data_IF_918543927022
#
_entry.id   IF_918543927022
#
_cell.length_a   1.000
_cell.length_b   1.000
_cell.length_c   1.000
_cell.angle_alpha   90.00
_cell.angle_beta   90.00
_cell.angle_gamma   90.00
#
_symmetry.space_group_name_H-M   'P 1'
#
loop_
_entity.id
_entity.type
_entity.pdbx_description
1 polymer ?
#
# COMPACT_ATOMS: atom_id res chain seq x y z
N UNK A 1 -0.71 18.85 -25.76
CA UNK A 1 0.36 18.92 -24.59
C UNK A 1 0.35 20.13 -23.92
N UNK A 2 -0.59 19.53 -22.51
CA UNK A 2 -0.57 20.59 -21.54
C UNK A 2 -0.37 19.60 -20.56
N UNK A 3 0.84 20.22 -19.92
CA UNK A 3 1.25 19.95 -18.47
C UNK A 3 0.07 20.41 -17.60
N UNK A 4 -0.46 19.51 -16.77
CA UNK A 4 -1.66 19.12 -15.79
C UNK A 4 -0.13 19.12 -14.45
N UNK A 5 -0.24 20.68 -13.95
CA UNK A 5 0.76 21.05 -13.62
C UNK A 5 0.16 20.32 -12.13
N UNK A 6 1.90 20.37 -11.36
CA UNK A 6 2.37 19.63 -10.34
C UNK A 6 2.30 20.92 -9.43
N UNK A 7 1.36 21.15 -8.87
CA UNK A 7 1.41 22.84 -8.03
C UNK A 7 0.41 22.91 -7.01
N UNK A 8 0.45 22.23 -5.43
CA UNK A 8 -0.68 22.64 -4.64
C UNK A 8 -0.30 21.96 -3.25
N UNK A 9 1.30 21.91 -2.92
CA UNK A 9 1.51 21.18 -1.84
C UNK A 9 2.67 21.78 -1.18
N UNK A 10 2.86 23.40 -0.96
CA UNK A 10 3.73 23.77 0.13
C UNK A 10 3.52 24.36 1.04
N UNK A 11 3.04 23.72 2.23
CA UNK A 11 2.92 24.55 3.49
C UNK A 11 3.42 23.17 4.77
N UNK A 12 4.26 23.24 5.26
CA UNK A 12 4.71 22.49 6.64
C UNK A 12 4.27 20.83 6.74
N UNK A 13 4.78 19.86 6.05
CA UNK A 13 4.32 18.51 6.56
C UNK A 13 5.27 17.92 5.61
N UNK A 14 4.90 16.43 5.76
CA UNK A 14 5.45 15.73 4.62
C UNK A 14 5.12 15.84 3.29
N UNK A 15 6.54 15.04 2.40
CA UNK A 15 6.35 15.18 1.05
C UNK A 15 5.77 14.16 0.52
N UNK A 16 4.85 14.80 -0.71
CA UNK A 16 4.06 13.73 -1.58
C UNK A 16 5.26 13.88 -2.93
N UNK A 17 6.20 12.73 -3.30
CA UNK A 17 6.85 12.59 -4.40
C UNK A 17 6.24 12.16 -5.28
N UNK A 18 5.86 12.86 -6.15
CA UNK A 18 5.56 11.45 -7.25
C UNK A 18 6.76 10.65 -8.06
N UNK A 19 6.99 9.21 -8.09
CA UNK A 19 8.59 8.43 -8.64
C UNK A 19 9.04 9.09 -10.21
N UNK A 20 9.52 9.78 -9.91
CA UNK A 20 9.60 10.63 -11.14
C UNK A 20 9.55 9.44 -12.36
N UNK A 21 8.57 10.25 -13.23
CA UNK A 21 8.42 9.83 -14.81
C UNK A 21 7.39 8.71 -15.36
N UNK A 22 6.44 8.00 -14.59
CA UNK A 22 5.41 7.19 -15.03
C UNK A 22 4.40 6.90 -14.33
N UNK A 23 3.38 7.75 -14.59
CA UNK A 23 1.76 7.57 -14.67
C UNK A 23 1.30 7.35 -16.09
N UNK A 24 -0.16 6.30 -15.24
CA UNK A 24 -1.08 6.42 -17.02
C UNK A 24 -2.17 7.29 -16.91
N UNK A 25 -2.94 7.65 -18.27
CA UNK A 25 -3.59 8.59 -18.44
C UNK A 25 -4.30 7.85 -19.66
N UNK A 26 -5.81 8.34 -19.22
CA UNK A 26 -6.84 7.95 -19.78
C UNK A 26 -7.82 8.52 -20.28
N UNK A 27 -9.01 8.73 -21.00
CA UNK A 27 -10.04 9.70 -20.73
C UNK A 27 -10.51 9.99 -19.90
N UNK A 28 -10.10 10.72 -18.82
CA UNK A 28 -11.76 10.96 -17.62
C UNK A 28 -11.15 10.48 -16.15
N UNK A 29 -9.21 10.14 -16.60
CA UNK A 29 -8.72 9.94 -14.97
C UNK A 29 -7.28 9.01 -15.88
N UNK A 30 -6.36 8.56 -14.44
CA UNK A 30 -5.24 8.11 -14.59
C UNK A 30 -4.95 7.46 -13.14
N UNK A 31 -3.43 7.03 -13.47
CA UNK A 31 -2.86 6.42 -12.45
C UNK A 31 -1.44 6.75 -11.91
N UNK A 32 -0.84 6.86 -10.90
CA UNK A 32 0.53 7.03 -10.41
C UNK A 32 0.84 6.69 -9.14
N UNK A 33 2.14 6.34 -9.31
CA UNK A 33 2.73 6.14 -7.91
C UNK A 33 3.59 6.57 -7.41
N UNK A 34 3.12 6.76 -6.01
CA UNK A 34 3.06 8.11 -5.15
C UNK A 34 4.60 7.58 -4.14
N UNK A 35 5.71 8.61 -3.79
CA UNK A 35 6.09 7.96 -2.41
C UNK A 35 5.62 8.91 -1.03
N UNK A 36 5.26 8.52 -0.32
CA UNK A 36 4.56 10.15 0.95
C UNK A 36 5.67 9.23 2.06
N UNK A 37 6.64 10.17 2.43
CA UNK A 37 7.15 10.90 3.89
C UNK A 37 6.46 10.40 4.79
N UNK A 38 6.55 10.11 6.02
CA UNK A 38 5.67 10.20 7.32
C UNK A 38 5.43 11.54 7.54
N UNK A 39 4.44 11.58 8.20
CA UNK A 39 3.84 12.83 9.10
C UNK A 39 2.44 13.10 8.13
N UNK A 40 2.15 13.85 8.53
CA UNK A 40 0.49 14.69 8.05
C UNK A 40 0.40 14.91 7.09
N UNK A 41 0.07 14.77 6.38
CA UNK A 41 -0.79 14.97 4.78
C UNK A 41 -2.55 15.59 4.76
N UNK A 42 -2.52 16.87 4.50
CA UNK A 42 -4.19 17.29 4.26
C UNK A 42 -4.23 16.88 2.31
N UNK A 43 -5.38 16.57 2.40
CA UNK A 43 -5.53 16.15 0.85
C UNK A 43 -7.22 17.17 0.78
N UNK A 44 -6.71 18.41 0.02
CA UNK A 44 -8.32 19.25 -0.07
C UNK A 44 -8.69 18.23 -0.84
N UNK A 45 -10.55 19.05 -0.96
CA UNK A 45 -11.84 18.33 -1.36
C UNK A 45 -11.06 18.67 -2.93
N UNK A 46 -11.70 17.52 -3.99
CA UNK A 46 -11.18 17.86 -5.58
C UNK A 46 -12.33 17.39 -6.10
N UNK A 47 -11.96 18.07 -7.92
CA UNK A 47 -13.28 17.61 -8.58
C UNK A 47 -13.57 16.44 -9.24
N UNK A 48 -12.27 15.74 -8.83
CA UNK A 48 -12.40 14.14 -8.81
C UNK A 48 -12.46 13.49 -7.86
N UNK A 49 -13.13 11.91 -8.00
CA UNK A 49 -12.57 11.40 -7.15
C UNK A 49 -11.20 10.37 -7.28
N UNK A 50 -11.10 10.04 -6.20
CA UNK A 50 -9.33 9.25 -5.88
C UNK A 50 -9.70 8.03 -5.13
N UNK A 51 -8.65 7.40 -5.31
CA UNK A 51 -8.65 5.58 -4.84
C UNK A 51 -7.15 5.89 -4.45
N UNK A 52 -6.36 5.61 -3.32
CA UNK A 52 -5.59 5.19 -2.75
C UNK A 52 -5.14 3.87 -2.25
N UNK A 53 -4.28 2.99 -2.86
CA UNK A 53 -4.25 1.84 -2.93
C UNK A 53 -2.95 1.63 -2.02
N UNK A 54 -2.58 1.08 -1.09
CA UNK A 54 -1.29 1.22 -0.43
C UNK A 54 -0.78 0.08 -0.88
N UNK A 55 0.37 -0.05 -1.45
CA UNK A 55 1.31 -1.04 -1.94
C UNK A 55 2.75 -1.27 -1.72
N UNK A 56 2.94 -0.59 -0.28
CA UNK A 56 4.27 -0.36 0.15
C UNK A 56 4.34 -1.81 1.43
N UNK A 57 5.26 -1.55 2.46
CA UNK A 57 5.44 -2.50 3.54
C UNK A 57 4.21 -1.26 4.33
N UNK A 58 3.71 -2.48 5.49
CA UNK A 58 2.81 -2.44 6.23
C UNK A 58 3.17 -1.14 7.01
N UNK A 59 2.21 0.15 6.91
CA UNK A 59 2.36 1.51 8.00
C UNK A 59 1.12 1.72 9.22
N UNK A 60 1.60 2.21 10.07
CA UNK A 60 0.68 2.70 10.93
C UNK A 60 0.55 3.72 10.56
N UNK A 61 -0.96 4.07 10.54
CA UNK A 61 -1.95 5.22 9.69
C UNK A 61 -2.61 6.00 10.57
N UNK A 62 -2.77 6.93 10.66
CA UNK A 62 -4.21 7.33 10.97
C UNK A 62 -5.26 8.62 9.88
N UNK A 63 -6.11 8.19 10.07
CA UNK A 63 -6.71 9.07 8.92
C UNK A 63 -8.12 10.10 9.24
N UNK A 64 -8.48 11.28 9.09
CA UNK A 64 -9.87 11.66 8.84
C UNK A 64 -10.42 12.12 7.51
N UNK A 65 -11.51 11.47 7.31
CA UNK A 65 -12.22 11.59 6.48
C UNK A 65 -14.12 11.78 6.32
N UNK A 66 -14.67 12.51 5.68
CA UNK A 66 -16.12 12.36 5.69
C UNK A 66 -16.45 12.55 7.59
N UNK A 67 -16.01 13.06 8.28
CA UNK A 67 -16.09 13.33 9.49
C UNK A 67 -15.96 11.78 10.61
N UNK A 68 -15.23 10.78 9.65
CA UNK A 68 -14.61 9.50 10.15
C UNK A 68 -13.38 9.59 10.81
N UNK A 69 -13.22 9.35 11.85
CA UNK A 69 -11.53 9.03 12.35
C UNK A 69 -10.97 7.43 12.44
N UNK A 70 -10.14 6.88 11.82
CA UNK A 70 -9.87 5.91 12.02
C UNK A 70 -8.11 5.76 12.43
N UNK A 71 -7.48 5.16 13.14
CA UNK A 71 -6.55 4.97 13.56
C UNK A 71 -6.29 2.65 13.01
N UNK A 72 -5.20 2.47 11.99
CA UNK A 72 -5.17 1.50 11.27
C UNK A 72 -3.77 0.81 11.08
N UNK A 73 -3.24 -0.34 11.00
CA UNK A 73 -2.27 -0.62 10.62
C UNK A 73 -2.89 -1.18 8.69
N UNK A 74 -2.00 0.25 7.98
CA UNK A 74 -2.33 0.11 6.38
C UNK A 74 -1.55 -1.01 5.95
N UNK A 75 -2.24 -1.89 5.19
CA UNK A 75 -1.07 -3.26 4.45
C UNK A 75 -1.65 -3.27 2.71
N UNK A 76 -0.73 -3.74 2.25
CA UNK A 76 -0.78 -4.08 0.88
C UNK A 76 -2.17 -4.11 0.58
N UNK A 77 -2.25 -3.30 -0.38
CA UNK A 77 -3.92 -4.09 -0.90
C UNK A 77 -5.20 -3.03 -0.29
N UNK A 78 -4.66 -2.50 1.18
CA UNK A 78 -6.18 -1.72 1.48
C UNK A 78 -6.18 -0.47 0.32
N UNK A 79 -7.31 0.28 0.37
CA UNK A 79 -7.60 1.12 -0.48
C UNK A 79 -8.75 2.04 0.38
N UNK A 80 -8.10 3.60 0.22
CA UNK A 80 -8.97 4.57 0.78
C UNK A 80 -9.62 5.22 -0.29
N UNK A 81 -10.71 5.59 -0.69
CA UNK A 81 -11.71 6.11 -1.17
C UNK A 81 -12.34 6.85 -0.79
N UNK A 82 -11.93 8.42 -1.57
CA UNK A 82 -12.39 9.58 -1.48
C UNK A 82 -13.16 10.08 -2.54
N UNK A 83 -14.45 10.77 -2.44
CA UNK A 83 -15.17 10.59 -3.48
C UNK A 83 -14.76 12.37 -3.92
N UNK A 84 -15.26 13.22 -5.09
CA UNK A 84 -14.76 14.36 -5.34
C UNK A 84 -15.82 14.84 -4.03
N UNK A 85 -15.25 16.13 -4.40
CA UNK A 85 -15.68 17.30 -2.87
C UNK A 85 -15.56 17.28 -1.51
N UNK A 86 -15.00 15.80 -1.37
CA UNK A 86 -14.60 15.23 0.17
C UNK A 86 -12.61 15.61 0.25
N UNK A 87 -12.43 16.88 1.25
CA UNK A 87 -10.99 16.43 1.97
C UNK A 87 -11.04 15.78 3.26
N UNK A 88 -9.79 15.58 3.18
CA UNK A 88 -9.23 14.78 4.80
C UNK A 88 -8.14 14.61 4.94
N UNK A 89 -7.44 14.19 6.31
CA UNK A 89 -6.26 14.10 6.94
C UNK A 89 -5.24 12.73 6.81
N UNK A 90 -4.34 12.90 6.60
CA UNK A 90 -3.75 11.18 6.58
C UNK A 90 -2.72 11.64 7.44
N UNK A 91 -2.46 10.73 8.53
CA UNK A 91 -0.60 10.90 9.33
C UNK A 91 -0.39 9.42 9.30
N UNK A 92 0.78 9.08 8.37
CA UNK A 92 1.63 8.53 8.25
C UNK A 92 3.13 8.31 9.61
N UNK A 93 2.97 6.88 10.19
CA UNK A 93 4.36 6.68 10.95
C UNK A 93 5.22 6.50 10.30
N UNK A 94 5.43 6.07 9.47
CA UNK A 94 6.84 6.00 8.72
C UNK A 94 6.71 6.30 6.95
N UNK A 95 7.41 6.54 5.79
CA UNK A 95 7.34 6.38 4.40
C UNK A 95 6.42 5.20 3.93
N UNK A 96 5.31 5.36 3.32
CA UNK A 96 5.12 4.87 2.67
C UNK A 96 4.77 4.86 0.62
N UNK A 97 4.37 3.94 0.13
CA UNK A 97 4.27 3.85 -1.17
C UNK A 97 2.32 3.54 -1.30
N UNK A 98 2.13 4.33 -2.20
CA UNK A 98 0.19 3.97 -2.48
C UNK A 98 0.41 4.14 -4.56
N UNK A 99 -0.61 3.58 -4.48
CA UNK A 99 -0.81 3.51 -6.20
C UNK A 99 -2.36 4.48 -6.15
N UNK A 100 -2.20 5.62 -6.32
CA UNK A 100 -2.93 6.75 -6.59
C UNK A 100 -4.02 6.75 -8.10
N UNK A 101 -5.44 6.11 -7.92
CA UNK A 101 -6.33 6.40 -9.38
C UNK A 101 -7.05 7.03 -8.82
N UNK A 102 -7.72 7.79 -10.14
CA UNK A 102 -8.31 9.09 -10.02
C UNK A 102 -9.29 8.77 -11.14
N UNK A 103 -10.44 9.25 -10.78
CA UNK A 103 -11.36 9.44 -11.94
C UNK A 103 -12.38 10.70 -11.84
N UNK A 104 -12.49 11.28 -13.28
CA UNK A 104 -13.48 12.18 -13.53
C UNK A 104 -14.73 12.11 -12.96
N UNK A 105 -15.56 12.55 -12.79
CA UNK A 105 -17.02 12.78 -12.26
C UNK A 105 -17.67 12.19 -13.43
N UNK A 106 -17.66 13.51 -14.82
CA UNK A 106 -17.91 12.33 -16.20
C UNK A 106 -17.99 11.43 -16.23
N UNK A 107 -16.83 10.52 -16.08
CA UNK A 107 -16.50 9.40 -16.24
C UNK A 107 -17.21 8.60 -15.45
N UNK A 108 -17.18 8.55 -13.96
CA UNK A 108 -18.56 7.93 -13.21
C UNK A 108 -19.64 7.73 -13.56
N UNK A 109 -19.77 8.81 -13.93
CA UNK A 109 -21.43 9.22 -14.39
C UNK A 109 -21.89 8.11 -15.65
N UNK A 110 -20.91 8.16 -16.97
CA UNK A 110 -20.80 7.78 -18.16
C UNK A 110 -20.96 5.98 -17.90
N UNK A 111 -20.19 5.46 -17.10
CA UNK A 111 -20.43 3.95 -16.28
C UNK A 111 -21.81 3.68 -15.28
N UNK A 112 -22.39 4.69 -14.67
CA UNK A 112 -23.09 4.84 -13.81
C UNK A 112 -24.25 4.97 -14.50
N UNK A 113 -24.90 5.39 -15.39
CA UNK A 113 -25.83 5.16 -16.76
C UNK A 113 -25.72 4.02 -17.32
N UNK A 114 -24.87 3.26 -17.82
CA UNK A 114 -24.65 2.56 -18.22
C UNK A 114 -25.42 0.68 -17.37
N UNK A 115 -24.86 1.34 -16.21
CA UNK A 115 -25.23 -0.14 -15.26
C UNK A 115 -26.66 0.50 -15.18
N UNK A 116 -27.94 -0.66 -15.21
CA UNK A 116 -29.06 -1.06 -15.21
C UNK A 116 -29.19 -1.08 -13.45
N UNK A 117 -29.34 0.61 -12.37
CA UNK A 117 -29.05 0.89 -11.32
C UNK A 117 -30.47 1.70 -10.74
N UNK A 118 -31.01 1.46 -9.45
CA UNK A 118 -31.48 2.93 -9.09
C UNK A 118 -30.89 3.61 -8.52
N UNK A 119 -31.36 5.01 -8.71
CA UNK A 119 -30.15 6.54 -8.92
C UNK A 119 -29.59 6.58 -8.01
N UNK A 120 -30.51 6.34 -6.43
CA UNK A 120 -29.32 6.41 -5.22
C UNK A 120 -28.29 5.53 -5.00
N UNK A 121 -28.34 4.36 -5.73
CA UNK A 121 -26.83 3.60 -5.69
C UNK A 121 -25.94 3.80 -7.17
N UNK A 122 -25.94 4.93 -7.32
CA UNK A 122 -25.20 5.45 -8.79
C UNK A 122 -23.66 6.15 -8.10
N UNK A 123 -23.34 6.58 -6.64
CA UNK A 123 -22.78 7.23 -5.97
C UNK A 123 -21.59 6.35 -5.81
N UNK A 124 -20.24 6.96 -5.74
CA UNK A 124 -18.82 6.61 -5.32
C UNK A 124 -19.14 7.01 -3.90
N UNK A 125 -19.21 5.99 -2.42
CA UNK A 125 -18.43 6.27 -1.12
C UNK A 125 -17.55 6.61 -0.59
N UNK A 126 -17.32 7.25 0.31
CA UNK A 126 -16.59 7.58 0.92
C UNK A 126 -15.96 5.71 2.02
N UNK A 127 -14.79 5.39 1.56
CA UNK A 127 -14.88 4.46 2.40
C UNK A 127 -12.61 4.34 2.86
N UNK A 128 -12.49 3.86 4.35
CA UNK A 128 -11.66 4.45 4.56
C UNK A 128 -11.39 2.40 4.87
N UNK A 129 -9.61 2.21 4.46
CA UNK A 129 -9.15 0.65 4.44
C UNK A 129 -10.36 -0.18 4.04
N UNK A 130 -10.66 -0.18 2.75
CA UNK A 130 -11.46 -0.95 1.96
C UNK A 130 -10.54 -1.90 1.64
N UNK A 131 -11.19 -3.62 1.93
CA UNK A 131 -10.55 -4.93 1.51
C UNK A 131 -11.37 -5.73 0.83
N UNK A 132 -10.88 -5.17 -0.61
CA UNK A 132 -11.77 -5.84 -1.49
C UNK A 132 -10.21 -6.51 -2.54
N UNK A 133 -10.49 -8.08 -2.83
CA UNK A 133 -10.09 -8.39 -3.60
C UNK A 133 -9.64 -8.27 -5.05
N UNK A 134 -11.40 -7.94 -5.99
CA UNK A 134 -11.03 -7.38 -7.25
C UNK A 134 -10.56 -6.25 -7.38
N UNK A 135 -10.61 -4.96 -6.49
CA UNK A 135 -9.99 -4.10 -6.45
C UNK A 135 -8.39 -4.01 -6.24
N UNK A 136 -7.90 -5.04 -5.62
CA UNK A 136 -6.85 -5.03 -5.39
C UNK A 136 -6.02 -5.71 -6.87
N UNK A 137 -6.78 -6.79 -7.28
CA UNK A 137 -5.95 -7.35 -8.57
C UNK A 137 -6.14 -6.03 -9.96
N UNK A 138 -7.37 -5.39 -10.03
CA UNK A 138 -7.18 -4.82 -10.72
C UNK A 138 -6.13 -3.60 -10.66
N UNK A 139 -5.59 -2.86 -9.72
CA UNK A 139 -4.50 -2.37 -9.09
C UNK A 139 -3.60 -2.97 -9.43
N UNK A 140 -3.24 -3.86 -8.99
CA UNK A 140 -1.73 -4.71 -9.22
C UNK A 140 -1.77 -4.76 -10.86
N UNK A 141 -2.88 -4.64 -12.06
CA UNK A 141 -2.04 -4.51 -13.25
C UNK A 141 -1.84 -3.16 -13.25
N UNK A 142 -2.57 -2.13 -13.11
CA UNK A 142 -2.47 -0.54 -13.48
C UNK A 142 -0.51 -0.28 -12.75
N UNK A 143 -0.54 -0.50 -11.83
CA UNK A 143 1.11 -0.60 -11.16
C UNK A 143 1.69 -1.91 -11.81
N UNK A 144 1.87 -3.03 -12.88
CA UNK A 144 2.83 -3.57 -13.49
C UNK A 144 2.77 -2.63 -14.36
N UNK A 145 1.75 -2.13 -15.44
CA UNK A 145 1.72 -1.04 -16.45
C UNK A 145 2.75 0.22 -16.03
N UNK A 146 2.53 0.72 -14.99
CA UNK A 146 3.63 1.88 -14.37
C UNK A 146 5.14 1.38 -14.11
N UNK A 147 5.39 0.00 -13.82
CA UNK A 147 6.76 -0.41 -13.33
C UNK A 147 7.03 -1.00 -14.51
N UNK A 148 6.89 -1.51 -15.48
CA UNK A 148 6.92 -1.85 -16.53
C UNK A 148 7.50 -0.29 -17.52
N UNK A 149 6.80 0.42 -17.60
CA UNK A 149 7.12 1.64 -18.65
C UNK A 149 6.93 1.26 -19.78
N UNK A 150 6.23 0.06 -20.29
CA UNK A 150 6.07 -0.43 -21.12
C UNK A 150 4.21 0.18 -21.36
N UNK A 151 4.07 2.09 -21.22
CA UNK A 151 2.78 2.04 -21.72
C UNK A 151 2.02 1.03 -23.15
N UNK A 152 0.86 0.17 -21.96
CA UNK A 152 -0.24 -0.33 -23.52
C UNK A 152 -0.90 0.63 -23.62
N UNK A 153 -1.75 0.39 -24.47
CA UNK A 153 -2.48 1.39 -25.43
C UNK A 153 -3.27 2.07 -24.40
N UNK A 154 -3.64 3.24 -24.10
CA UNK A 154 -4.93 4.04 -22.91
C UNK A 154 -5.66 3.24 -22.85
N UNK A 155 -6.59 2.21 -24.16
CA UNK A 155 -7.69 1.57 -23.33
C UNK A 155 -8.16 0.39 -22.79
N UNK A 156 -6.31 0.27 -22.38
CA UNK A 156 -5.96 -0.80 -21.50
C UNK A 156 -6.32 -0.60 -19.91
N UNK A 157 -5.64 0.51 -19.97
CA UNK A 157 -5.80 1.52 -18.34
C UNK A 157 -7.27 2.02 -18.09
N UNK A 158 -7.94 2.14 -19.25
CA UNK A 158 -9.56 2.72 -19.22
C UNK A 158 -10.08 1.62 -18.88
N UNK A 159 -9.98 0.51 -19.53
CA UNK A 159 -11.01 -1.16 -19.44
C UNK A 159 -10.37 -1.12 -18.16
N UNK A 160 -9.53 -0.87 -17.40
CA UNK A 160 -9.53 -1.79 -15.50
C UNK A 160 -9.99 -0.45 -14.88
N UNK A 161 -9.64 0.84 -15.32
CA UNK A 161 -10.56 1.82 -14.47
C UNK A 161 -11.92 1.69 -14.59
N UNK A 162 -12.85 1.77 -15.40
CA UNK A 162 -13.99 1.18 -15.93
C UNK A 162 -14.08 -0.10 -14.79
N UNK A 163 -13.44 -1.35 -14.91
CA UNK A 163 -14.03 -1.92 -14.09
C UNK A 163 -13.92 -1.87 -12.39
N UNK A 164 -12.89 -0.77 -12.92
CA UNK A 164 -12.48 -0.76 -10.73
C UNK A 164 -13.93 0.89 -10.36
N UNK A 165 -14.43 1.21 -11.39
CA UNK A 165 -15.62 2.14 -11.25
C UNK A 165 -17.13 1.22 -11.28
N UNK A 166 -17.28 0.06 -12.01
CA UNK A 166 -18.25 -0.69 -11.39
C UNK A 166 -18.35 -1.27 -10.64
N UNK A 167 -16.73 -1.90 -9.85
CA UNK A 167 -17.02 -2.20 -8.47
C UNK A 167 -17.26 -1.70 -7.43
N UNK A 168 -16.92 0.07 -7.50
CA UNK A 168 -16.78 1.16 -6.38
C UNK A 168 -18.58 1.39 -6.13
N UNK A 169 -19.10 1.51 -7.28
CA UNK A 169 -20.30 1.59 -7.90
C UNK A 169 -21.25 0.68 -7.36
N UNK A 170 -20.73 -0.24 -7.75
CA UNK A 170 -21.66 -1.64 -7.40
C UNK A 170 -21.92 -2.12 -5.79
N UNK A 171 -21.33 -1.62 -4.84
CA UNK A 171 -21.64 -1.32 -3.94
C UNK A 171 -20.28 -2.69 -2.85
N UNK A 172 -19.07 -2.19 -2.33
CA UNK A 172 -18.33 -2.50 -1.77
C UNK A 172 -19.02 -3.20 -0.25
N UNK A 173 -20.25 -3.16 -0.45
CA UNK A 173 -21.38 -3.24 0.65
C UNK A 173 -21.63 -5.14 0.34
N UNK A 174 -21.59 -5.67 -0.57
CA UNK A 174 -21.70 -6.82 -0.98
C UNK A 174 -20.63 -7.65 -0.52
N UNK A 175 -19.11 -7.08 0.16
CA UNK A 175 -18.11 -7.76 0.96
C UNK A 175 -18.53 -7.51 2.61
N UNK A 176 -19.50 -6.89 3.28
CA UNK A 176 -20.01 -7.18 4.30
C UNK A 176 -20.56 -8.26 4.85
N UNK A 177 -20.59 -9.18 3.88
CA UNK A 177 -21.17 -10.62 4.25
C UNK A 177 -20.32 -11.61 4.72
N UNK A 178 -18.81 -11.56 4.63
CA UNK A 178 -18.47 -12.14 5.54
C UNK A 178 -17.17 -10.30 6.29
N UNK A 179 -16.87 -10.26 6.91
CA UNK A 179 -16.44 -9.92 7.82
C UNK A 179 -14.91 -10.78 8.48
N UNK A 180 -14.09 -10.53 7.21
CA UNK A 180 -13.22 -11.73 7.74
C UNK A 180 -12.39 -11.08 8.64
N UNK A 181 -12.72 -11.97 9.90
CA UNK A 181 -12.05 -11.96 10.75
C UNK A 181 -10.45 -11.56 10.79
N UNK A 182 -10.24 -9.76 10.90
CA UNK A 182 -8.78 -9.49 11.28
C UNK A 182 -7.90 -9.75 12.68
N UNK A 183 -6.70 -9.15 13.12
CA UNK A 183 -6.70 -8.73 14.28
C UNK A 183 -6.76 -7.99 14.39
N UNK A 184 -7.27 -7.85 15.77
CA UNK A 184 -7.52 -6.25 16.08
C UNK A 184 -6.24 -5.34 16.27
N UNK A 185 -6.16 -4.21 16.07
CA UNK A 185 -4.97 -3.15 15.48
C UNK A 185 -4.34 -3.36 16.58
N UNK A 186 -4.84 -3.90 18.14
CA UNK A 186 -3.57 -3.62 19.16
C UNK A 186 -2.77 -4.35 19.20
N UNK A 187 -3.74 -6.24 18.42
CA UNK A 187 -2.98 -7.42 18.42
C UNK A 187 -2.32 -7.11 17.02
N UNK A 188 -2.33 -6.70 16.73
CA UNK A 188 -1.64 -6.52 15.11
C UNK A 188 -0.07 -5.62 15.78
N UNK A 189 -0.67 -4.30 15.97
CA UNK A 189 0.42 -4.02 16.52
C UNK A 189 1.83 -4.37 17.45
N UNK A 190 0.96 -5.29 18.63
CA UNK A 190 1.96 -6.30 19.25
C UNK A 190 2.36 -7.02 18.85
N UNK A 191 2.08 -7.89 18.07
CA UNK A 191 2.70 -9.03 16.85
C UNK A 191 3.97 -8.47 15.85
N UNK A 192 3.86 -7.15 15.26
CA UNK A 192 4.48 -6.45 14.44
C UNK A 192 5.45 -5.86 15.26
N UNK A 193 5.19 -5.03 16.25
CA UNK A 193 6.60 -4.59 17.25
C UNK A 193 7.18 -5.84 17.46
N UNK A 194 6.96 -6.73 18.19
CA UNK A 194 7.99 -7.96 18.85
C UNK A 194 8.48 -8.56 17.24
N UNK A 195 8.06 -8.62 16.40
CA UNK A 195 9.36 -9.03 15.30
C UNK A 195 10.08 -7.62 14.65
N UNK A 196 9.66 -7.04 14.65
CA UNK A 196 10.65 -5.88 14.52
C UNK A 196 11.81 -5.77 15.76
N UNK A 197 11.33 -5.50 16.70
CA UNK A 197 12.47 -5.98 18.22
C UNK A 197 12.93 -7.32 18.22
N UNK A 198 12.98 -8.31 16.77
CA UNK A 198 13.34 -9.76 17.16
C UNK A 198 14.04 -10.40 16.34
N UNK A 199 13.77 -9.36 15.15
CA UNK A 199 14.42 -9.90 13.62
C UNK A 199 15.41 -10.70 13.57
N UNK A 200 16.46 -10.53 14.57
CA UNK A 200 18.00 -10.96 14.68
C UNK A 200 17.91 -12.46 15.17
N UNK A 201 16.83 -12.70 15.77
CA UNK A 201 16.49 -14.22 16.75
C UNK A 201 15.41 -14.57 15.74
N UNK A 202 15.27 -16.23 16.27
CA UNK A 202 14.53 -17.55 15.76
C UNK A 202 12.99 -16.76 16.27
N UNK A 203 12.29 -16.40 14.89
CA UNK A 203 10.62 -16.13 15.19
C UNK A 203 9.74 -17.69 15.16
N UNK A 204 9.27 -18.08 16.10
CA UNK A 204 8.37 -19.21 15.56
C UNK A 204 6.77 -18.86 15.57
N UNK A 205 6.21 -19.30 14.87
CA UNK A 205 4.70 -19.38 14.85
C UNK A 205 4.02 -19.54 15.94
N UNK A 206 4.80 -20.43 16.92
CA UNK A 206 3.94 -20.45 18.17
C UNK A 206 4.23 -19.41 18.92
N UNK A 207 5.31 -18.89 18.98
CA UNK A 207 5.56 -17.78 20.17
C UNK A 207 4.93 -16.21 19.82
N UNK A 208 4.43 -16.16 18.36
CA UNK A 208 3.70 -15.38 18.03
C UNK A 208 2.27 -15.55 18.06
N UNK A 209 1.52 -16.34 17.70
CA UNK A 209 0.44 -16.70 18.34
C UNK A 209 0.05 -16.84 19.52
N UNK A 210 0.92 -16.98 20.67
CA UNK A 210 0.58 -17.11 21.89
C UNK A 210 0.50 -15.46 22.58
N UNK A 211 1.50 -14.26 21.74
CA UNK A 211 1.32 -12.93 22.14
C UNK A 211 -0.01 -12.46 21.77
N UNK A 212 -0.98 -13.01 21.12
CA UNK A 212 -2.01 -12.76 20.68
C UNK A 212 -3.28 -13.62 21.40
N UNK A 213 -2.91 -14.51 22.01
CA UNK A 213 -3.65 -15.29 22.30
C UNK A 213 -4.79 -16.27 21.39
N UNK A 214 -3.45 -16.88 20.69
CA UNK A 214 -4.61 -17.64 19.23
C UNK A 214 -4.15 -18.49 19.12
N UNK A 215 -4.51 -19.81 18.45
CA UNK A 215 -4.42 -20.89 17.72
C UNK A 215 -3.09 -20.26 16.43
N UNK A 216 -2.14 -21.16 16.34
CA UNK A 216 -1.17 -21.09 15.39
C UNK A 216 -1.83 -21.12 13.86
N UNK A 217 -2.92 -22.25 13.04
CA UNK A 217 -3.74 -22.00 12.25
C UNK A 217 -4.52 -20.35 12.15
N UNK A 218 -5.53 -19.92 13.68
CA UNK A 218 -6.06 -18.67 13.50
C UNK A 218 -5.11 -17.79 13.29
N UNK A 219 -4.07 -17.67 14.03
CA UNK A 219 -3.15 -16.36 14.01
C UNK A 219 -2.50 -16.51 12.29
N UNK A 220 -2.33 -17.68 11.95
CA UNK A 220 -1.53 -17.17 10.87
C UNK A 220 -2.81 -16.81 9.36
N UNK A 221 -3.84 -17.39 9.72
CA UNK A 221 -5.18 -16.46 8.77
C UNK A 221 -5.52 -15.10 9.22
N UNK A 222 -5.53 -14.94 10.18
CA UNK A 222 -6.09 -13.63 10.94
C UNK A 222 -4.90 -12.41 10.34
N UNK A 223 -3.64 -13.10 10.47
CA UNK A 223 -2.26 -12.43 10.19
C UNK A 223 -2.23 -11.66 8.67
N UNK A 224 -2.51 -12.98 7.67
CA UNK A 224 -2.33 -12.73 6.34
C UNK A 224 -3.66 -11.78 5.98
N UNK A 225 -5.01 -11.89 6.43
CA UNK A 225 -5.99 -11.21 6.20
C UNK A 225 -5.37 -9.95 6.49
N UNK A 226 -4.94 -9.51 7.86
CA UNK A 226 -4.74 -8.00 8.61
C UNK A 226 -3.34 -7.92 7.57
N UNK A 227 -2.68 -8.73 7.15
CA UNK A 227 -1.54 -7.63 6.60
C UNK A 227 -0.93 -7.86 5.32
N UNK A 228 -1.83 -8.49 4.25
CA UNK A 228 -2.15 -8.90 3.26
C UNK A 228 -1.37 -9.78 2.88
N UNK A 229 -0.45 -10.54 3.67
CA UNK A 229 1.16 -11.44 3.32
C UNK A 229 1.23 -12.52 4.08
N UNK A 230 1.86 -13.76 4.14
CA UNK A 230 2.10 -14.62 5.41
C UNK A 230 3.10 -14.17 6.13
N UNK A 231 3.28 -14.60 7.43
CA UNK A 231 4.34 -14.22 8.18
C UNK A 231 5.29 -14.38 7.88
N UNK A 232 5.90 -15.12 6.92
CA UNK A 232 7.04 -15.63 6.72
C UNK A 232 7.55 -14.28 5.93
N UNK A 233 6.50 -14.24 4.84
CA UNK A 233 7.24 -13.33 4.04
C UNK A 233 7.20 -11.78 4.30
N UNK A 234 6.24 -11.43 5.51
CA UNK A 234 6.56 -10.04 6.21
C UNK A 234 7.86 -10.05 7.05
N UNK A 235 8.20 -11.22 7.86
CA UNK A 235 9.51 -11.50 8.34
C UNK A 235 10.86 -11.26 7.30
N UNK A 236 10.90 -12.31 6.31
CA UNK A 236 11.86 -12.21 5.40
C UNK A 236 11.77 -10.59 5.07
N UNK A 237 11.21 -9.68 4.49
CA UNK A 237 10.82 -8.86 3.61
C UNK A 237 11.18 -7.42 4.85
N UNK A 238 11.08 -7.41 6.20
CA UNK A 238 11.52 -6.51 7.34
C UNK A 238 13.15 -6.82 7.68
N UNK A 239 13.92 -8.01 7.15
CA UNK A 239 14.73 -8.73 7.49
C UNK A 239 15.66 -8.25 6.14
N UNK A 240 15.10 -8.27 5.34
CA UNK A 240 15.64 -7.76 3.81
C UNK A 240 16.08 -5.99 4.24
N UNK A 241 14.84 -5.31 4.67
CA UNK A 241 14.78 -3.53 4.62
C UNK A 241 15.53 -3.37 6.17
N UNK A 242 16.10 -4.70 7.16
CA UNK A 242 17.40 -3.86 7.99
C UNK A 242 18.34 -4.24 7.53
N UNK A 243 18.71 -5.45 6.79
CA UNK A 243 19.74 -5.56 6.28
C UNK A 243 20.13 -4.16 5.16
N UNK A 244 19.52 -3.80 4.44
CA UNK A 244 19.46 -2.44 3.85
C UNK A 244 19.92 -1.01 4.21
N UNK A 245 19.73 -1.03 5.72
CA UNK A 245 19.82 -0.26 6.34
C UNK A 245 21.23 0.06 6.81
N UNK A 246 21.69 -1.83 7.58
CA UNK A 246 22.64 -1.51 7.93
C UNK A 246 23.82 -1.20 6.90
N UNK A 247 23.51 -1.96 5.32
CA UNK A 247 24.25 -2.08 4.83
C UNK A 247 24.89 -0.45 4.10
N UNK A 248 23.49 0.60 4.24
CA UNK A 248 23.59 1.64 3.51
C UNK A 248 24.75 2.57 5.10
N UNK A 249 25.02 2.53 6.07
CA UNK A 249 25.80 3.02 7.07
C UNK A 249 27.09 1.89 7.05
N UNK A 250 27.41 1.44 6.06
CA UNK A 250 28.80 0.43 6.07
C UNK A 250 29.84 0.50 7.23
N UNK A 251 29.50 0.28 8.35
CA UNK A 251 30.30 0.34 9.50
C UNK A 251 30.53 -1.98 9.96
N UNK A 252 29.49 -2.56 9.07
CA UNK A 252 29.48 -3.87 8.86
C UNK A 252 30.07 -4.12 7.84
N UNK A 253 31.00 -5.95 7.72
CA UNK A 253 30.90 -6.71 7.24
C UNK A 253 29.88 -7.69 6.74
N UNK A 254 29.76 -7.83 4.79
CA UNK A 254 28.24 -8.75 4.95
C UNK A 254 27.98 -9.58 5.11
N UNK A 255 28.92 -10.56 6.33
CA UNK A 255 28.32 -11.78 7.23
C UNK A 255 27.62 -11.13 8.36
N UNK A 256 28.39 -9.84 8.95
CA UNK A 256 27.91 -9.48 10.16
C UNK A 256 26.56 -9.01 9.90
N UNK A 257 26.12 -8.42 8.92
CA UNK A 257 25.03 -7.44 8.42
C UNK A 257 24.06 -8.64 8.20
N UNK A 258 24.50 -9.85 7.62
CA UNK A 258 23.75 -10.71 7.33
C UNK A 258 22.64 -11.23 8.77
N UNK A 259 24.34 -11.57 10.04
CA UNK A 259 23.65 -12.16 11.41
C UNK A 259 22.51 -11.05 12.06
N UNK A 260 23.04 -9.91 11.98
CA UNK A 260 22.33 -9.04 12.43
C UNK A 260 20.73 -8.22 11.76
N UNK A 261 20.82 -8.60 10.38
CA UNK A 261 19.56 -8.44 10.26
C UNK A 261 18.68 -9.96 10.40
N UNK A 262 19.43 -10.89 10.88
CA UNK A 262 18.32 -12.24 11.43
C UNK A 262 18.36 -13.10 10.17
N UNK A 263 19.49 -13.41 9.02
CA UNK A 263 19.80 -14.27 8.02
C UNK A 263 20.91 -15.19 8.70
N UNK A 264 20.83 -16.41 8.38
CA UNK A 264 21.26 -17.64 8.74
C UNK A 264 23.27 -17.30 8.16
N UNK A 265 22.94 -16.88 7.21
CA UNK A 265 24.67 -16.75 6.55
C UNK A 265 24.09 -15.59 5.38
N UNK A 266 25.14 -15.14 4.81
CA UNK A 266 25.16 -14.27 3.79
C UNK A 266 24.63 -14.27 2.52
N UNK A 267 24.76 -15.23 1.86
CA UNK A 267 23.75 -15.94 0.67
C UNK A 267 22.14 -16.03 0.85
N UNK A 268 22.26 -16.61 2.10
CA UNK A 268 20.51 -16.53 1.95
C UNK A 268 20.02 -14.94 2.37
N UNK A 269 20.63 -14.29 2.83
CA UNK A 269 20.67 -12.85 2.76
C UNK A 269 20.51 -12.54 1.19
N UNK A 270 21.93 -13.03 0.49
CA UNK A 270 21.54 -12.01 -0.93
C UNK A 270 20.89 -12.47 -1.65
N UNK A 271 20.15 -13.58 -1.93
CA UNK A 271 19.44 -14.26 -2.30
C UNK A 271 17.55 -13.40 -2.02
N UNK A 272 17.45 -13.14 -0.55
CA UNK A 272 16.51 -12.46 -0.92
C UNK A 272 16.34 -10.95 -1.14
N UNK A 273 17.70 -10.40 -0.94
CA UNK A 273 17.77 -8.79 -1.53
C UNK A 273 17.28 -8.84 -3.20
N UNK A 274 18.30 -9.35 -3.48
CA UNK A 274 18.39 -9.71 -5.08
C UNK A 274 16.80 -9.81 -5.64
N UNK A 275 15.69 -11.24 -4.59
CA UNK A 275 14.47 -11.14 -5.02
C UNK A 275 13.71 -10.01 -4.79
N UNK A 276 13.66 -9.82 -3.55
CA UNK A 276 13.06 -8.16 -3.36
C UNK A 276 13.34 -6.94 -3.77
N UNK A 277 14.35 -6.51 -3.77
CA UNK A 277 15.23 -5.22 -4.28
C UNK A 277 15.57 -5.15 -5.68
N UNK A 278 15.98 -6.06 -6.21
CA UNK A 278 16.39 -6.09 -7.29
C UNK A 278 17.49 -6.25 -7.49
N UNK A 279 18.56 -5.86 -5.92
CA UNK A 279 20.22 -5.48 -5.57
C UNK A 279 20.57 -6.34 -4.90
N UNK A 280 22.03 -6.68 -5.76
CA UNK A 280 22.88 -7.64 -4.54
C UNK A 280 23.56 -6.95 -3.52
N UNK A 281 23.41 -7.19 -2.62
CA UNK A 281 24.16 -6.54 -1.10
C UNK A 281 25.42 -6.02 -1.33
N UNK A 282 26.40 -5.96 -2.60
CA UNK A 282 27.52 -6.04 -2.80
C UNK A 282 27.11 -4.63 -3.38
N UNK A 283 25.92 -3.87 -4.28
CA UNK A 283 25.34 -3.22 -5.05
C UNK A 283 25.25 -2.57 -4.04
N UNK A 284 24.40 -2.55 -3.30
CA UNK A 284 23.38 -1.75 -2.10
C UNK A 284 24.89 -0.92 -1.40
N UNK A 285 25.72 -1.82 -0.68
CA UNK A 285 26.89 -1.16 0.05
C UNK A 285 27.41 -0.19 -0.91
N UNK A 286 27.76 -0.47 -2.35
CA UNK A 286 28.27 0.37 -3.14
C UNK A 286 28.09 1.71 -3.65
N UNK A 287 26.89 2.18 -4.21
CA UNK A 287 25.47 2.54 -3.91
C UNK A 287 25.62 3.94 -2.96
N UNK A 288 25.94 3.38 -1.04
CA UNK A 288 26.27 4.27 -0.49
C UNK A 288 26.84 4.95 -0.10
N UNK A 289 28.12 4.35 -0.84
CA UNK A 289 29.60 5.37 -0.87
C UNK A 289 29.54 6.26 -2.06
N UNK A 290 29.07 6.08 -2.70
CA UNK A 290 29.17 6.89 -4.11
C UNK A 290 28.56 8.42 -3.53
#
# INVERSE_FOLDING_TARGET
MSTVTADTNRQAGARISPRAGVGLCWQGGGAELLRISAGLHRLPAMTHHRVGIHVGTPVRASCACDGRRQSRLQAPGDADVVPAGIDGEWTDEADCTILRVWFDDRFVRSIAEQMDRPWGAREIRPHLQLRDPRINSLAGALLAEIETGAASDPLFAESIATAMVVRLLGGADASQGRATATLAAHKAARVTDYIESHLDQRLTLEALAALVDLSVPHFKALFRETLGMPVHQYVVRRRVERARALLMEGKLSLSQVALEAGFAHQSHMAHWMTRLLGATPLAVAKAAKS
#
